data_IF_689980798705
#
_entry.id   IF_689980798705
#
_cell.length_a   1.000
_cell.length_b   1.000
_cell.length_c   1.000
_cell.angle_alpha   90.00
_cell.angle_beta   90.00
_cell.angle_gamma   90.00
#
_symmetry.space_group_name_H-M   'P 1'
#
loop_
_entity.id
_entity.type
_entity.pdbx_description
1 polymer ?
#
# COMPACT_ATOMS: atom_id res chain seq x y z
N UNK A 1 -22.50 -2.97 -14.02
CA UNK A 1 -23.32 -2.39 -13.64
C UNK A 1 -22.51 -0.69 -13.76
N UNK A 2 -22.65 0.32 -13.66
CA UNK A 2 -22.12 1.43 -14.55
C UNK A 2 -22.70 2.86 -13.48
N UNK A 3 -21.68 3.32 -12.63
CA UNK A 3 -21.77 4.18 -11.89
C UNK A 3 -21.48 5.67 -12.03
N UNK A 4 -22.26 6.56 -12.73
CA UNK A 4 -21.23 7.93 -12.62
C UNK A 4 -20.69 8.78 -11.30
N UNK A 5 -19.89 8.78 -11.01
CA UNK A 5 -18.88 9.24 -10.09
C UNK A 5 -18.40 10.36 -10.12
N UNK A 6 -18.25 11.66 -8.95
CA UNK A 6 -17.91 12.76 -9.00
C UNK A 6 -16.52 12.72 -8.47
N UNK A 7 -15.73 13.46 -9.48
CA UNK A 7 -14.37 13.59 -8.46
C UNK A 7 -14.59 14.75 -7.49
N UNK A 8 -13.73 14.29 -6.65
CA UNK A 8 -13.66 15.26 -5.21
C UNK A 8 -12.59 16.49 -5.31
N UNK A 9 -12.02 17.23 -4.25
CA UNK A 9 -10.76 17.52 -4.19
C UNK A 9 -9.49 17.14 -4.49
N UNK A 10 -8.41 17.65 -5.43
CA UNK A 10 -7.30 16.41 -5.21
C UNK A 10 -7.40 15.62 -6.08
N UNK A 11 -8.23 15.19 -7.20
CA UNK A 11 -8.82 14.29 -7.68
C UNK A 11 -9.09 12.94 -7.63
N UNK A 12 -9.75 12.77 -6.30
CA UNK A 12 -9.92 11.45 -5.25
C UNK A 12 -11.49 10.91 -6.39
N UNK A 13 -11.97 10.07 -5.52
CA UNK A 13 -13.32 9.46 -6.09
C UNK A 13 -13.54 8.65 -5.08
N UNK A 14 -15.18 8.68 -4.90
CA UNK A 14 -15.54 7.24 -3.92
C UNK A 14 -15.70 6.33 -4.90
N UNK A 15 -15.44 5.27 -4.38
CA UNK A 15 -16.00 3.73 -4.90
C UNK A 15 -17.11 3.35 -4.50
N UNK A 16 -18.04 3.00 -5.37
CA UNK A 16 -19.66 2.95 -5.13
C UNK A 16 -19.38 1.79 -4.14
N UNK A 17 -20.18 1.36 -2.90
CA UNK A 17 -20.44 0.37 -1.97
C UNK A 17 -20.81 -1.05 -2.88
N UNK A 18 -21.13 -1.41 -3.90
CA UNK A 18 -21.15 -2.80 -4.62
C UNK A 18 -19.87 -3.07 -5.22
N UNK A 19 -19.08 -2.05 -5.63
CA UNK A 19 -17.61 -2.10 -6.56
C UNK A 19 -16.80 -2.54 -5.12
N UNK A 20 -16.93 -2.14 -3.95
CA UNK A 20 -16.18 -1.73 -2.54
C UNK A 20 -16.48 -3.41 -1.98
N UNK A 21 -17.61 -4.09 -2.13
CA UNK A 21 -17.95 -5.40 -1.76
C UNK A 21 -17.56 -6.71 -2.75
N UNK A 22 -17.41 -6.34 -4.38
CA UNK A 22 -17.39 -7.09 -5.02
C UNK A 22 -16.06 -7.45 -4.93
N UNK A 23 -14.36 -6.36 -4.69
CA UNK A 23 -13.40 -6.33 -4.65
C UNK A 23 -12.91 -6.54 -3.19
N UNK A 24 -13.70 -6.60 -2.29
CA UNK A 24 -13.53 -6.95 -0.82
C UNK A 24 -12.35 -5.52 -0.45
N UNK A 25 -12.62 -4.43 -0.73
CA UNK A 25 -11.88 -3.37 -0.66
C UNK A 25 -12.34 -2.56 0.88
N UNK A 26 -11.36 -2.75 1.65
CA UNK A 26 -11.43 -1.87 2.67
C UNK A 26 -10.91 -0.70 3.00
N UNK A 27 -10.76 0.01 3.96
CA UNK A 27 -9.80 1.22 4.66
C UNK A 27 -8.37 1.13 4.46
N UNK A 28 -8.15 -0.01 4.86
CA UNK A 28 -6.82 -0.40 4.85
C UNK A 28 -5.77 -1.05 3.42
N UNK A 29 -7.17 -1.08 2.80
CA UNK A 29 -6.51 -1.79 1.27
C UNK A 29 -6.00 -1.09 0.18
N UNK A 30 -4.49 -1.38 -0.40
CA UNK A 30 -4.26 -0.49 -1.10
C UNK A 30 -4.26 -0.88 -2.54
N UNK A 31 -4.57 0.16 -3.43
CA UNK A 31 -5.12 -0.46 -4.66
C UNK A 31 -3.70 0.09 -5.77
N UNK A 32 -2.98 -0.76 -6.89
CA UNK A 32 -2.85 -0.36 -7.74
C UNK A 32 -3.37 0.54 -9.02
N UNK A 33 -2.49 1.29 -9.44
CA UNK A 33 -3.30 2.05 -10.55
C UNK A 33 -2.62 2.31 -11.83
N UNK A 34 -3.15 1.44 -12.86
CA UNK A 34 -2.46 1.85 -14.12
C UNK A 34 -3.37 2.26 -15.31
N UNK A 35 -2.93 3.74 -15.97
CA UNK A 35 -3.60 4.07 -17.33
C UNK A 35 -3.73 3.47 -18.24
N UNK A 36 -4.61 2.76 -18.92
CA UNK A 36 -4.51 1.99 -20.29
C UNK A 36 -5.31 2.26 -21.34
N UNK A 37 -4.92 3.43 -22.23
CA UNK A 37 -5.65 4.13 -23.70
C UNK A 37 -6.31 5.45 -22.28
N UNK A 38 -7.17 5.25 -22.39
CA UNK A 38 -8.02 6.82 -21.82
C UNK A 38 -8.94 6.13 -20.88
N UNK A 39 -8.43 4.84 -20.47
CA UNK A 39 -9.28 4.28 -19.12
C UNK A 39 -7.78 4.19 -17.88
N UNK A 40 -9.21 3.93 -16.50
CA UNK A 40 -7.97 3.86 -15.65
C UNK A 40 -8.35 2.55 -15.48
N UNK A 41 -7.42 1.58 -15.00
CA UNK A 41 -7.33 0.37 -14.66
C UNK A 41 -6.64 0.42 -13.02
N UNK A 42 -7.70 -0.10 -12.10
CA UNK A 42 -7.67 -0.20 -11.18
C UNK A 42 -7.43 -1.99 -10.01
N UNK A 43 -6.59 -2.32 -9.53
CA UNK A 43 -6.69 -3.59 -8.89
C UNK A 43 -5.99 -3.71 -7.41
N UNK A 44 -6.71 -4.14 -6.79
CA UNK A 44 -6.45 -5.02 -5.26
C UNK A 44 -4.91 -5.09 -5.38
N UNK A 45 -4.10 -4.08 -4.55
CA UNK A 45 -3.03 -4.40 -3.98
C UNK A 45 -2.90 -5.86 -3.16
N UNK A 46 -2.37 -6.97 -3.59
CA UNK A 46 -2.53 -7.78 -2.84
C UNK A 46 -0.71 -7.69 -2.49
N UNK A 47 -0.66 -6.72 -1.02
CA UNK A 47 0.59 -7.00 -0.41
C UNK A 47 0.84 -8.19 0.08
N UNK A 48 1.56 -9.35 -1.08
CA UNK A 48 2.18 -10.49 -0.78
C UNK A 48 3.28 -9.97 0.41
N UNK A 49 2.99 -9.58 1.60
CA UNK A 49 3.30 -9.46 2.99
C UNK A 49 4.47 -10.44 3.16
N UNK A 50 4.34 -11.56 2.74
CA UNK A 50 5.34 -12.42 2.84
C UNK A 50 6.21 -12.09 1.28
N UNK A 51 6.08 -11.79 0.44
CA UNK A 51 7.52 -10.97 -0.56
C UNK A 51 7.82 -9.88 0.04
N UNK A 52 6.74 -8.99 0.41
CA UNK A 52 7.92 -7.52 1.05
C UNK A 52 8.93 -8.20 2.33
N UNK A 53 8.33 -9.18 3.15
CA UNK A 53 9.28 -9.79 4.54
C UNK A 53 10.37 -10.67 3.70
N UNK A 54 10.42 -11.23 2.30
CA UNK A 54 11.22 -12.11 1.54
C UNK A 54 12.53 -10.56 1.29
N UNK A 55 11.59 -9.84 0.51
CA UNK A 55 12.60 -8.72 0.20
C UNK A 55 13.74 -8.24 1.11
N UNK A 56 13.14 -7.84 2.38
CA UNK A 56 13.46 -7.12 3.41
C UNK A 56 14.64 -8.33 3.93
N UNK A 57 13.75 -9.31 3.98
CA UNK A 57 15.31 -10.43 4.99
C UNK A 57 16.35 -10.79 3.87
N UNK A 58 16.30 -10.66 2.81
CA UNK A 58 17.34 -10.84 1.68
C UNK A 58 18.52 -9.66 1.71
N UNK A 59 17.75 -8.26 2.05
CA UNK A 59 18.43 -6.86 1.72
C UNK A 59 19.63 -7.03 3.37
N UNK A 60 18.52 -7.22 4.51
CA UNK A 60 18.86 -7.52 5.73
C UNK A 60 20.08 -8.32 5.49
N UNK A 61 20.22 -9.25 5.29
CA UNK A 61 21.26 -10.63 5.09
C UNK A 61 22.57 -10.00 4.48
N UNK A 62 22.31 -9.65 2.96
CA UNK A 62 23.29 -8.61 1.56
C UNK A 62 23.60 -7.63 2.87
N UNK A 63 23.24 -7.04 3.47
CA UNK A 63 24.08 -5.57 4.46
C UNK A 63 24.66 -6.31 5.43
N UNK A 64 23.98 -7.64 6.04
CA UNK A 64 24.98 -8.18 7.07
C UNK A 64 24.38 -7.27 8.21
N UNK A 65 23.36 -7.11 8.17
CA UNK A 65 22.61 -5.90 9.52
C UNK A 65 21.80 -7.18 9.91
N UNK A 66 22.61 -7.14 11.65
CA UNK A 66 22.02 -7.72 12.56
C UNK A 66 20.45 -7.37 13.39
N UNK A 67 19.98 -7.79 13.98
CA UNK A 67 18.65 -7.91 14.92
C UNK A 67 19.41 -6.83 16.12
N UNK A 68 19.90 -6.71 16.46
CA UNK A 68 20.49 -5.98 17.43
C UNK A 68 20.40 -3.99 16.59
N UNK A 69 21.19 -4.29 15.42
CA UNK A 69 21.28 -2.96 14.53
C UNK A 69 20.23 -2.57 13.87
N UNK A 70 18.96 -3.37 13.78
CA UNK A 70 17.89 -3.49 12.93
C UNK A 70 16.50 -2.92 14.33
N UNK A 71 16.81 -3.27 15.78
CA UNK A 71 16.14 -2.62 17.00
C UNK A 71 16.58 -1.38 17.12
N UNK A 72 17.96 -0.93 17.08
CA UNK A 72 18.46 0.37 17.66
C UNK A 72 17.96 1.37 16.37
N UNK A 73 17.87 1.36 15.64
CA UNK A 73 17.55 1.47 14.51
C UNK A 73 15.95 2.78 14.53
N UNK A 74 14.86 1.36 14.46
CA UNK A 74 14.21 1.29 15.11
C UNK A 74 13.71 2.19 16.17
N UNK A 75 13.99 2.43 17.14
CA UNK A 75 14.17 2.89 18.62
C UNK A 75 14.35 4.52 17.94
N UNK A 76 15.39 4.94 17.51
CA UNK A 76 16.28 5.95 17.03
C UNK A 76 14.79 6.83 16.20
N UNK A 77 14.11 5.59 15.21
CA UNK A 77 12.97 6.30 14.45
C UNK A 77 11.52 6.98 15.00
N UNK A 78 11.68 5.96 16.48
CA UNK A 78 10.14 6.49 17.14
C UNK A 78 10.45 7.58 18.01
N UNK A 79 11.67 7.93 18.44
CA UNK A 79 12.27 9.14 19.12
C UNK A 79 12.33 10.44 17.84
N UNK A 80 12.39 9.92 16.70
CA UNK A 80 12.48 11.43 15.74
C UNK A 80 11.15 12.12 14.95
N UNK A 81 9.58 10.93 15.70
CA UNK A 81 8.70 11.16 14.71
C UNK A 81 7.77 11.52 16.14
N UNK A 82 7.70 12.01 17.32
CA UNK A 82 7.55 12.72 18.37
C UNK A 82 7.99 13.97 18.60
N UNK A 83 8.46 14.83 17.40
CA UNK A 83 8.91 16.25 17.25
C UNK A 83 8.07 17.12 16.98
#
# INVERSE_FOLDING_TARGET
>A
MTDVVKVTSKGQITLPIDIRTALDISDSSYLVVEQVGDYVLMKKAEIRLKEIQSILKNDAKRKKITKKQLLKALEKSEKGTWN
#
